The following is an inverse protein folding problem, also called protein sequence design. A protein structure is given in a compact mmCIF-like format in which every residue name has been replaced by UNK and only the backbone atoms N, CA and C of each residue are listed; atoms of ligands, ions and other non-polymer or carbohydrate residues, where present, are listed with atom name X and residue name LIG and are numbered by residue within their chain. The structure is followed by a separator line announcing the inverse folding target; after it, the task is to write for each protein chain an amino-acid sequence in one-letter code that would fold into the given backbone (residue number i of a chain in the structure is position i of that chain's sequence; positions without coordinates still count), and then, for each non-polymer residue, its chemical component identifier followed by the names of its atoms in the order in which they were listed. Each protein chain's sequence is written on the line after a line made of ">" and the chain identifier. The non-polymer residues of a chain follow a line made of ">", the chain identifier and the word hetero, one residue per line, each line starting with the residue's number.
data_IF_713691148079
#
_entry.id   IF_713691148079
#
_cell.length_a   1.000
_cell.length_b   1.000
_cell.length_c   1.000
_cell.angle_alpha   90.00
_cell.angle_beta   90.00
_cell.angle_gamma   90.00
#
_symmetry.space_group_name_H-M   'P 1'
#
loop_
_entity.id
_entity.type
_entity.pdbx_description
1 polymer ?
#
# COMPACT_ATOMS: atom_id res chain seq x y z
N UNK A 1 -15.93 -23.13 -1.63
CA UNK A 1 -14.94 -22.83 -1.73
C UNK A 1 -13.68 -23.98 -1.63
N UNK A 2 -13.06 -22.93 -1.83
CA UNK A 2 -11.32 -24.33 -1.56
C UNK A 2 -10.40 -23.96 -1.03
N UNK A 3 -9.85 -25.09 -0.31
CA UNK A 3 -8.51 -24.51 0.37
C UNK A 3 -6.78 -24.47 -0.27
N UNK A 4 -6.25 -23.11 -0.30
CA UNK A 4 -5.18 -23.23 -0.32
C UNK A 4 -4.49 -23.47 0.43
N UNK A 5 -2.83 -24.34 0.05
CA UNK A 5 -2.15 -24.33 1.23
C UNK A 5 -0.83 -24.41 0.90
N UNK A 6 0.01 -23.34 1.42
CA UNK A 6 1.66 -22.68 0.48
C UNK A 6 1.91 -22.52 1.56
N UNK A 7 3.77 -23.21 1.47
CA UNK A 7 4.97 -23.00 2.47
C UNK A 7 4.78 -21.38 3.50
N UNK A 8 4.98 -21.88 4.73
CA UNK A 8 5.46 -20.57 5.35
C UNK A 8 6.56 -19.69 5.18
N UNK A 9 6.74 -18.42 4.37
CA UNK A 9 7.88 -17.84 3.73
C UNK A 9 8.13 -16.85 4.77
N UNK A 10 10.00 -16.42 4.84
CA UNK A 10 10.05 -15.76 6.05
C UNK A 10 10.45 -14.37 4.95
N UNK A 11 8.79 -13.62 5.11
CA UNK A 11 8.62 -12.25 4.92
C UNK A 11 9.49 -11.33 5.04
N UNK A 12 9.99 -10.83 4.59
CA UNK A 12 11.02 -8.99 4.96
C UNK A 12 9.78 -7.83 4.52
N UNK A 13 9.51 -7.92 3.18
CA UNK A 13 8.66 -6.97 2.76
C UNK A 13 7.22 -7.28 2.09
N UNK A 14 6.17 -6.65 2.19
CA UNK A 14 5.54 -6.60 1.37
C UNK A 14 4.69 -5.73 0.62
N UNK A 15 4.60 -5.65 -0.70
CA UNK A 15 4.24 -4.65 -1.75
C UNK A 15 3.22 -5.41 -2.73
N UNK A 16 2.57 -4.36 -3.42
CA UNK A 16 1.25 -4.01 -3.90
C UNK A 16 1.22 -3.52 -5.69
N UNK A 17 1.22 -3.71 -6.53
CA UNK A 17 0.92 -3.33 -7.80
C UNK A 17 -0.34 -2.85 -8.04
N UNK A 18 -1.03 -1.83 -8.38
CA UNK A 18 -2.03 -1.43 -8.55
C UNK A 18 -2.37 -0.84 -10.26
N UNK A 19 -3.22 -1.14 -10.46
CA UNK A 19 -3.44 -1.25 -12.20
C UNK A 19 -5.15 -1.29 -12.61
N UNK A 20 -5.72 -0.59 -13.92
CA UNK A 20 -6.57 -0.87 -14.49
C UNK A 20 -6.82 -1.50 -15.52
N UNK A 21 -7.72 -2.58 -15.77
CA UNK A 21 -8.41 -3.41 -16.31
C UNK A 21 -8.88 -3.03 -17.17
N UNK A 22 -8.79 -2.28 -18.93
CA UNK A 22 -9.72 -1.64 -19.26
C UNK A 22 -10.66 -2.75 -20.63
N UNK A 23 -11.54 -2.25 -21.42
CA UNK A 23 -12.30 -3.16 -21.84
C UNK A 23 -11.95 -3.80 -23.30
N UNK A 24 -12.70 -5.34 -22.98
CA UNK A 24 -12.43 -5.80 -24.79
C UNK A 24 -12.48 -4.97 -25.67
N UNK A 25 -11.73 -5.19 -26.90
CA UNK A 25 -12.00 -4.43 -28.30
C UNK A 25 -11.66 -2.85 -27.72
N UNK A 26 -11.08 -2.28 -26.90
CA UNK A 26 -10.21 -0.70 -27.07
C UNK A 26 -8.82 -1.19 -27.13
N UNK A 27 -8.61 0.04 -28.09
CA UNK A 27 -6.96 0.07 -28.66
C UNK A 27 -6.99 1.12 -28.58
N UNK A 28 -5.06 1.62 -28.28
CA UNK A 28 -3.93 0.70 -28.04
C UNK A 28 -3.90 0.60 -26.70
N UNK A 29 -3.94 -0.91 -26.22
CA UNK A 29 -3.60 -1.46 -24.87
C UNK A 29 -4.55 -1.02 -23.91
N UNK A 30 -5.35 -1.58 -23.39
CA UNK A 30 -6.07 -0.90 -22.27
C UNK A 30 -6.15 -0.77 -20.94
N UNK A 31 -5.36 -1.84 -20.43
CA UNK A 31 -4.50 -1.92 -18.93
C UNK A 31 -3.48 -0.72 -18.81
N UNK A 32 -3.86 -0.32 -17.88
CA UNK A 32 -3.05 0.89 -17.29
C UNK A 32 -2.26 0.25 -15.66
N UNK A 33 -0.73 0.20 -15.53
CA UNK A 33 -0.37 -0.03 -14.36
C UNK A 33 -0.40 1.83 -13.60
N UNK A 34 -0.46 1.36 -12.86
CA UNK A 34 -0.94 2.86 -11.94
C UNK A 34 0.12 3.36 -10.50
N UNK A 35 0.57 1.89 -10.54
CA UNK A 35 1.73 2.50 -9.17
C UNK A 35 2.02 1.05 -8.32
N UNK A 36 3.02 1.43 -7.67
CA UNK A 36 3.18 -0.28 -6.84
C UNK A 36 3.50 0.73 -5.22
N UNK A 37 3.01 0.38 -4.57
CA UNK A 37 3.15 0.56 -3.24
C UNK A 37 4.13 -0.55 -2.23
N UNK A 38 4.17 0.04 -0.79
CA UNK A 38 4.81 -1.43 0.11
C UNK A 38 3.81 -0.95 1.40
N UNK A 39 2.84 -1.93 1.60
CA UNK A 39 2.13 -1.78 2.64
C UNK A 39 2.95 -2.96 4.32
N UNK A 40 2.13 -2.74 5.27
CA UNK A 40 2.55 -3.62 6.14
C UNK A 40 1.21 -4.20 6.42
N UNK A 41 1.70 -5.65 7.43
CA UNK A 41 0.07 -6.31 8.24
C UNK A 41 0.72 -6.75 8.87
N UNK A 42 -0.01 -7.13 10.23
CA UNK A 42 0.07 -7.51 11.63
C UNK A 42 0.99 -9.24 11.71
N UNK A 43 0.98 -9.60 12.68
CA UNK A 43 1.33 -10.99 12.59
C UNK A 43 0.45 -11.89 12.29
N UNK A 44 -1.14 -11.85 12.22
CA UNK A 44 -1.81 -12.74 11.91
C UNK A 44 -2.18 -12.36 10.15
N UNK A 45 -1.49 -11.25 9.38
CA UNK A 45 -1.74 -10.86 8.02
C UNK A 45 -2.82 -9.95 7.95
N UNK A 46 -3.31 -9.53 8.91
CA UNK A 46 -4.47 -8.47 8.58
C UNK A 46 -3.63 -6.93 8.12
N UNK A 47 -4.06 -6.47 7.58
CA UNK A 47 -3.76 -4.82 6.75
C UNK A 47 -3.56 -4.11 8.05
N UNK A 48 -2.73 -3.30 8.08
CA UNK A 48 -2.16 -1.81 9.00
C UNK A 48 -1.86 -0.88 8.49
N UNK A 49 -1.56 -0.51 7.17
CA UNK A 49 -1.09 0.47 6.64
C UNK A 49 0.02 0.72 5.16
N UNK A 50 0.11 1.86 4.50
CA UNK A 50 0.80 1.18 3.21
C UNK A 50 1.44 2.60 3.74
N UNK A 51 2.84 3.01 3.32
CA UNK A 51 3.90 3.68 2.88
C UNK A 51 3.45 4.67 2.14
N UNK A 52 3.70 6.04 2.38
CA UNK A 52 3.29 7.15 1.80
C UNK A 52 4.91 7.99 1.08
N UNK A 53 5.48 8.64 0.01
CA UNK A 53 6.50 8.78 -0.23
C UNK A 53 7.40 7.64 -1.03
N UNK A 54 8.86 8.02 -0.69
CA UNK A 54 10.08 7.47 -1.51
C UNK A 54 9.28 5.99 -1.09
N UNK A 55 9.42 5.43 -1.94
CA UNK A 55 9.56 3.85 -2.32
C UNK A 55 10.66 2.94 -1.55
N UNK A 56 12.16 3.44 -1.72
CA UNK A 56 12.93 3.14 -0.87
C UNK A 56 13.08 3.66 0.61
N UNK A 57 12.21 4.30 0.97
CA UNK A 57 12.61 5.35 2.27
C UNK A 57 12.36 4.14 3.56
N UNK A 58 13.22 4.07 4.48
CA UNK A 58 13.25 3.62 5.51
C UNK A 58 13.33 1.75 5.33
N UNK A 59 13.66 1.40 4.33
CA UNK A 59 13.70 0.15 3.74
C UNK A 59 15.60 -0.07 4.41
N UNK A 60 16.24 -1.57 4.71
CA UNK A 60 17.39 -1.55 4.53
C UNK A 60 17.79 -2.00 3.26
N UNK A 61 19.68 -1.68 3.62
CA UNK A 61 20.62 -1.44 2.47
C UNK A 61 20.26 -2.63 1.94
N UNK A 62 20.72 -3.91 2.37
CA UNK A 62 20.67 -5.01 1.62
C UNK A 62 19.18 -5.06 0.81
N UNK A 63 17.80 -4.68 1.32
CA UNK A 63 16.65 -4.94 0.26
C UNK A 63 16.83 -3.56 -0.60
N UNK A 64 17.18 -2.57 -0.78
CA UNK A 64 17.34 -1.48 -1.44
C UNK A 64 18.64 -2.07 -2.96
N UNK A 65 19.37 -2.26 -2.13
CA UNK A 65 20.45 -3.40 -3.43
C UNK A 65 19.42 -4.42 -4.24
N UNK A 66 19.10 -5.29 -3.41
CA UNK A 66 18.36 -6.04 -4.44
C UNK A 66 17.08 -5.31 -4.95
N UNK A 67 16.62 -4.52 -4.66
CA UNK A 67 15.17 -3.63 -5.13
C UNK A 67 16.03 -3.04 -6.82
N UNK A 68 17.07 -2.36 -6.56
CA UNK A 68 17.34 -1.75 -7.11
C UNK A 68 18.94 -2.75 -8.76
N UNK A 69 18.78 -3.74 -8.42
CA UNK A 69 19.57 -4.92 -8.93
C UNK A 69 20.60 -4.61 -9.34
N UNK A 70 21.55 -5.06 -10.06
CA UNK A 70 22.92 -4.77 -10.26
C UNK A 70 23.20 -3.81 -10.85
N UNK A 71 24.41 -2.93 -10.50
CA UNK A 71 24.78 -1.62 -11.20
C UNK A 71 23.54 -0.29 -10.89
N UNK A 72 22.68 -0.92 -10.08
CA UNK A 72 21.53 0.12 -9.11
C UNK A 72 20.64 1.00 -10.65
N UNK A 73 20.69 0.48 -11.68
CA UNK A 73 20.07 1.34 -12.50
C UNK A 73 18.77 0.69 -13.13
N UNK A 74 18.65 -0.78 -12.96
CA UNK A 74 16.98 -1.40 -12.92
C UNK A 74 16.79 -1.50 -11.64
N UNK A 75 15.30 -0.99 -11.50
CA UNK A 75 14.17 -1.16 -10.81
C UNK A 75 13.19 -2.53 -11.12
N UNK A 76 14.63 -3.73 -10.77
CA UNK A 76 13.74 -5.08 -11.10
C UNK A 76 12.45 -5.37 -10.41
N UNK A 77 12.11 -4.77 -9.09
CA UNK A 77 11.19 -5.68 -8.97
C UNK A 77 9.96 -4.72 -9.52
N UNK A 78 10.26 -3.57 -9.75
CA UNK A 78 9.43 -2.75 -10.29
C UNK A 78 9.02 -3.05 -11.69
N UNK A 79 10.14 -3.39 -12.60
CA UNK A 79 9.84 -4.34 -14.17
C UNK A 79 8.75 -5.73 -13.56
N UNK A 80 8.98 -6.61 -12.80
CA UNK A 80 8.39 -7.85 -12.56
C UNK A 80 6.78 -7.69 -12.25
N UNK A 81 7.11 -6.69 -11.23
CA UNK A 81 5.73 -6.28 -10.39
C UNK A 81 4.59 -6.07 -11.73
N UNK A 82 5.27 -4.71 -12.82
CA UNK A 82 4.53 -4.17 -13.81
C UNK A 82 4.53 -5.42 -14.62
N UNK A 83 5.18 -6.12 -15.11
CA UNK A 83 4.68 -7.65 -16.08
C UNK A 83 3.80 -8.40 -15.61
N UNK A 84 4.01 -8.28 -13.72
CA UNK A 84 2.83 -9.48 -13.01
C UNK A 84 1.82 -8.88 -13.52
N UNK A 85 1.36 -7.51 -13.21
CA UNK A 85 0.24 -6.56 -13.16
C UNK A 85 -0.50 -6.79 -14.94
N UNK A 86 0.47 -6.71 -16.01
CA UNK A 86 0.22 -6.68 -17.55
C UNK A 86 -0.27 -8.43 -17.49
N UNK A 87 0.03 -9.48 -17.04
CA UNK A 87 -0.27 -10.38 -16.88
C UNK A 87 -1.51 -10.93 -16.63
N UNK A 88 -1.93 -10.51 -15.25
CA UNK A 88 -3.05 -10.63 -14.61
C UNK A 88 -4.32 -9.94 -15.35
N UNK A 89 -4.02 -8.35 -15.52
CA UNK A 89 -4.94 -7.78 -16.18
C UNK A 89 -6.00 -8.90 -17.49
N UNK A 90 -4.60 -9.23 -18.46
CA UNK A 90 -4.97 -10.07 -19.48
C UNK A 90 -5.49 -10.99 -19.30
N UNK A 91 -5.88 -12.02 -18.33
CA UNK A 91 -5.88 -12.83 -17.98
C UNK A 91 -7.66 -12.57 -17.28
N UNK A 92 -8.06 -11.54 -16.03
CA UNK A 92 -9.20 -11.13 -15.86
C UNK A 92 -10.02 -10.33 -17.26
N UNK A 93 -9.25 -9.79 -17.83
CA UNK A 93 -10.27 -9.16 -19.43
C UNK A 93 -10.57 -10.33 -19.97
N UNK A 94 -9.54 -11.35 -20.42
CA UNK A 94 -10.36 -12.71 -20.58
C UNK A 94 -11.38 -13.21 -20.33
N UNK A 95 -11.62 -13.24 -19.14
CA UNK A 95 -12.74 -13.54 -18.25
C UNK A 95 -13.88 -12.69 -18.12
N UNK A 96 -13.81 -11.60 -18.77
CA UNK A 96 -14.63 -10.23 -19.13
C UNK A 96 -15.16 -9.37 -17.60
N UNK A 97 -13.83 -9.62 -17.25
CA UNK A 97 -13.48 -8.73 -15.82
C UNK A 97 -12.88 -6.74 -16.31
N UNK A 98 -13.37 -6.01 -16.21
CA UNK A 98 -13.33 -4.28 -16.54
C UNK A 98 -13.38 -3.68 -15.21
N UNK A 99 -12.21 -3.08 -15.00
CA UNK A 99 -12.48 -2.08 -13.98
C UNK A 99 -10.69 -2.42 -12.59
N UNK A 100 -10.57 -1.51 -11.39
CA UNK A 100 -9.42 -1.65 -10.96
C UNK A 100 -9.24 -2.94 -10.07
N UNK A 101 -8.13 -3.25 -10.56
CA UNK A 101 -7.18 -4.47 -9.66
C UNK A 101 -5.86 -4.26 -9.00
N UNK A 102 -5.66 -5.15 -7.93
CA UNK A 102 -4.36 -4.91 -7.24
C UNK A 102 -3.94 -6.40 -6.96
N UNK A 103 -2.19 -6.70 -7.04
CA UNK A 103 -1.84 -7.76 -6.70
C UNK A 103 -1.04 -7.65 -5.62
N UNK A 104 -1.74 -8.12 -5.05
CA UNK A 104 -0.08 -8.08 -3.02
C UNK A 104 0.65 -9.35 -4.05
N UNK A 105 1.81 -8.84 -3.66
CA UNK A 105 3.75 -9.45 -3.72
C UNK A 105 4.14 -9.74 -2.15
N UNK A 106 5.27 -10.46 -2.42
CA UNK A 106 6.06 -10.17 -1.06
C UNK A 106 7.70 -10.41 -1.57
N UNK A 107 8.59 -10.06 -0.49
CA UNK A 107 9.48 -10.13 -1.23
C UNK A 107 10.10 -10.84 -0.01
N UNK A 108 11.15 -12.32 0.37
CA UNK A 108 10.80 -13.02 1.54
C UNK A 108 12.45 -13.62 1.18
N UNK A 109 12.82 -13.88 2.42
CA UNK A 109 14.07 -14.19 2.39
C UNK A 109 13.61 -16.25 2.60
N UNK A 110 15.01 -16.77 1.64
CA UNK A 110 15.38 -18.33 1.55
C UNK A 110 16.89 -18.29 2.41
N UNK A 111 17.42 -19.73 2.31
CA UNK A 111 18.65 -20.02 2.12
C UNK A 111 19.61 -19.51 1.15
N UNK A 112 19.43 -19.28 -0.02
CA UNK A 112 19.94 -18.47 -0.91
C UNK A 112 19.42 -17.00 -0.95
N UNK A 113 18.79 -16.26 0.30
CA UNK A 113 18.79 -14.81 0.10
C UNK A 113 17.70 -14.49 -0.10
N UNK A 114 17.28 -12.92 -0.69
CA UNK A 114 15.96 -12.78 -1.48
C UNK A 114 15.52 -12.90 -2.58
N UNK A 115 14.23 -13.41 -2.19
CA UNK A 115 13.22 -13.68 -3.56
C UNK A 115 11.86 -13.14 -3.48
N UNK A 116 11.35 -12.71 -4.77
CA UNK A 116 9.91 -12.17 -5.10
C UNK A 116 8.94 -13.18 -5.13
N UNK A 117 7.78 -13.24 -4.15
CA UNK A 117 6.75 -14.26 -4.46
C UNK A 117 5.76 -12.98 -5.48
N UNK A 118 5.56 -12.96 -6.45
CA UNK A 118 4.95 -11.90 -7.17
C UNK A 118 3.33 -12.09 -7.25
N UNK A 119 3.07 -12.84 -6.91
CA UNK A 119 1.51 -13.20 -6.88
C UNK A 119 1.16 -13.91 -5.49
N UNK A 120 0.79 -13.29 -4.15
CA UNK A 120 -0.16 -13.56 -2.92
C UNK A 120 -1.27 -14.01 -3.10
N UNK A 121 -1.78 -12.46 -3.77
CA UNK A 121 -3.31 -12.73 -3.61
C UNK A 121 -3.86 -11.43 -5.30
N UNK A 122 -5.08 -11.72 -5.54
CA UNK A 122 -5.34 -11.24 -6.75
C UNK A 122 -6.93 -10.36 -6.19
N UNK A 123 -6.67 -8.71 -6.35
CA UNK A 123 -7.69 -8.34 -5.78
C UNK A 123 -8.77 -7.21 -7.04
N UNK A 124 -9.58 -8.08 -7.46
CA UNK A 124 -10.18 -7.04 -8.91
C UNK A 124 -11.14 -6.18 -7.98
N UNK A 125 -11.06 -5.04 -7.73
CA UNK A 125 -11.82 -4.20 -7.19
C UNK A 125 -10.76 -2.80 -6.89
N UNK A 126 -10.70 -1.78 -6.46
CA UNK A 126 -10.93 -1.02 -5.34
C UNK A 126 -9.85 -1.70 -4.11
N UNK A 127 -8.54 -1.53 -4.00
CA UNK A 127 -7.61 -1.86 -2.60
C UNK A 127 -7.50 -0.47 -1.81
N UNK A 128 -6.55 -0.86 -0.73
CA UNK A 128 -5.87 0.30 0.02
C UNK A 128 -4.85 0.90 -0.56
N UNK A 129 -3.91 0.06 -1.91
CA UNK A 129 -2.98 0.81 -2.33
C UNK A 129 -3.24 1.77 -3.34
N UNK A 130 -4.49 1.76 -4.17
CA UNK A 130 -5.21 2.20 -4.74
C UNK A 130 -5.44 4.14 -3.96
N UNK A 131 -6.19 3.93 -2.66
CA UNK A 131 -6.15 4.94 -2.09
C UNK A 131 -4.59 5.78 -1.49
N UNK A 132 -3.59 4.74 -1.44
CA UNK A 132 -2.70 5.47 -1.09
C UNK A 132 -1.40 5.70 -1.86
N UNK A 133 -1.81 5.92 -3.01
CA UNK A 133 -1.33 6.07 -4.28
C UNK A 133 -2.04 7.40 -4.98
N UNK A 134 -3.44 7.72 -4.85
CA UNK A 134 -4.04 8.79 -4.64
C UNK A 134 -3.41 10.21 -3.51
N UNK A 135 -3.62 9.11 -2.41
CA UNK A 135 -2.60 10.25 -1.51
C UNK A 135 -0.97 10.59 -1.60
N UNK A 136 -0.42 9.51 -2.35
CA UNK A 136 0.89 10.46 -2.49
C UNK A 136 1.09 11.17 -3.46
N UNK A 137 -0.17 11.55 -4.62
CA UNK A 137 0.19 12.80 -5.25
C UNK A 137 -0.35 13.84 -4.37
N UNK A 138 -0.63 13.54 -3.36
CA UNK A 138 -1.09 15.02 -2.48
C UNK A 138 0.47 14.79 -1.20
N UNK A 139 1.05 14.16 -0.85
CA UNK A 139 2.21 14.54 -0.05
C UNK A 139 3.23 15.51 -1.42
N UNK A 140 4.26 15.80 -0.09
CA UNK A 140 5.24 16.52 -0.80
C UNK A 140 6.60 15.32 -1.24
N UNK A 141 6.55 15.27 -2.46
CA UNK A 141 7.55 14.42 -2.84
C UNK A 141 9.25 13.97 -1.80
N UNK A 142 9.44 14.92 -1.22
CA UNK A 142 10.85 14.18 -0.28
C UNK A 142 9.99 13.85 0.93
N UNK A 143 8.63 13.86 1.50
CA UNK A 143 8.19 13.38 2.89
C UNK A 143 8.10 11.95 2.71
N UNK A 144 7.98 10.88 3.91
CA UNK A 144 7.59 9.67 3.68
C UNK A 144 6.85 10.00 4.92
N UNK A 145 5.58 9.14 4.60
CA UNK A 145 4.31 9.17 5.49
C UNK A 145 3.64 7.49 5.41
N UNK A 146 2.97 7.32 6.46
CA UNK A 146 1.76 6.33 6.09
C UNK A 146 0.60 6.64 6.48
N UNK A 147 -0.11 5.69 5.32
CA UNK A 147 -1.66 6.11 5.33
C UNK A 147 -2.16 4.56 6.55
N UNK A 148 -2.48 4.92 7.39
CA UNK A 148 -3.02 3.47 8.17
C UNK A 148 -4.49 3.78 8.72
N UNK A 149 -5.07 2.11 8.96
CA UNK A 149 -6.53 2.30 9.86
C UNK A 149 -6.07 1.90 10.93
N UNK A 150 -6.70 2.77 12.11
CA UNK A 150 -6.98 2.85 13.65
C UNK A 150 -7.93 2.02 13.57
N UNK A 151 -7.71 1.17 14.57
CA UNK A 151 -9.73 0.85 15.00
C UNK A 151 -9.59 0.87 16.57
N UNK A 152 -11.36 0.58 16.76
CA UNK A 152 -11.10 1.31 18.25
C UNK A 152 -10.13 0.60 19.49
N UNK A 153 -10.14 -0.92 19.44
CA UNK A 153 -8.71 -0.97 20.25
C UNK A 153 -7.56 -0.52 20.16
N UNK A 154 -7.73 0.35 18.79
CA UNK A 154 -5.86 0.99 18.51
C UNK A 154 -5.97 2.54 19.08
N UNK A 155 -7.58 2.81 19.14
CA UNK A 155 -7.97 4.36 19.71
C UNK A 155 -7.66 3.90 21.32
N UNK A 156 -7.99 2.58 21.80
CA UNK A 156 -7.90 2.54 23.27
C UNK A 156 -6.31 2.73 23.97
N UNK A 157 -5.43 2.28 23.03
CA UNK A 157 -3.81 2.09 23.34
C UNK A 157 -3.60 3.20 22.78
N UNK A 158 -3.86 4.17 21.83
CA UNK A 158 -3.18 5.28 22.35
C UNK A 158 -3.79 6.42 23.13
N UNK A 159 -4.77 5.77 23.97
CA UNK A 159 -5.37 6.86 25.25
C UNK A 159 -6.93 7.61 25.34
N UNK A 160 -7.57 7.02 24.16
CA UNK A 160 -8.79 7.40 23.27
C UNK A 160 -9.81 6.58 23.79
N UNK A 161 -10.82 6.80 24.70
CA UNK A 161 -11.79 6.34 25.50
C UNK A 161 -12.64 5.55 23.82
N UNK A 162 -12.54 5.95 23.31
CA UNK A 162 -13.67 5.90 21.74
C UNK A 162 -12.72 6.23 20.66
N UNK A 163 -13.00 5.89 19.19
CA UNK A 163 -12.84 5.81 17.97
C UNK A 163 -13.25 7.04 17.32
N UNK A 164 -14.20 7.94 18.21
CA UNK A 164 -14.68 9.32 17.64
C UNK A 164 -13.69 10.20 18.32
N UNK A 165 -13.61 9.92 20.12
CA UNK A 165 -12.59 10.59 20.53
C UNK A 165 -11.25 11.34 19.93
N UNK A 166 -10.50 9.70 19.29
CA UNK A 166 -9.48 10.41 18.45
C UNK A 166 -9.79 11.23 17.64
N UNK A 167 -10.58 11.05 16.50
CA UNK A 167 -11.28 11.71 15.30
C UNK A 167 -11.35 13.06 15.81
N UNK A 168 -11.91 13.46 16.99
CA UNK A 168 -12.26 14.89 17.39
C UNK A 168 -10.56 15.66 17.78
N UNK A 169 -9.44 14.79 18.37
CA UNK A 169 -8.46 15.11 18.94
C UNK A 169 -7.73 15.30 17.63
N UNK A 170 -7.80 14.71 16.32
CA UNK A 170 -6.89 14.66 15.08
C UNK A 170 -7.55 16.15 14.72
N UNK A 171 -8.77 16.39 14.57
CA UNK A 171 -9.35 17.60 13.97
C UNK A 171 -8.79 18.79 14.37
N UNK A 172 -8.97 18.96 16.15
CA UNK A 172 -8.34 19.82 16.77
C UNK A 172 -6.88 20.20 17.11
N UNK A 173 -6.21 18.51 16.63
CA UNK A 173 -4.60 19.40 16.49
C UNK A 173 -4.21 19.98 15.47
N UNK A 174 -5.34 19.28 14.30
CA UNK A 174 -4.73 19.82 12.43
C UNK A 174 -4.82 21.25 12.48
N UNK A 175 -4.28 22.05 12.38
CA UNK A 175 -3.32 23.29 12.18
C UNK A 175 -3.82 23.92 10.61
N UNK A 176 -4.93 22.78 10.05
CA UNK A 176 -5.11 22.95 8.53
C UNK A 176 -3.88 23.42 7.98
N UNK A 177 -4.47 23.95 6.55
CA UNK A 177 -3.50 24.34 5.73
C UNK A 177 -2.26 23.30 4.83
N UNK A 178 -1.66 23.67 3.84
CA UNK A 178 -0.67 22.95 2.97
C UNK A 178 0.11 21.99 3.32
N UNK A 179 0.21 20.65 2.93
CA UNK A 179 0.92 19.69 3.25
C UNK A 179 2.47 20.57 2.41
N UNK A 180 3.54 20.76 3.50
CA UNK A 180 4.77 21.36 3.07
C UNK A 180 5.77 20.32 3.32
N UNK A 181 7.26 20.35 2.37
CA UNK A 181 8.24 18.98 3.16
C UNK A 181 8.75 19.38 4.50
N UNK A 182 8.73 20.63 4.89
CA UNK A 182 8.91 21.34 6.04
C UNK A 182 7.81 21.14 7.28
N UNK A 183 7.22 20.91 7.22
CA UNK A 183 5.59 20.88 8.04
C UNK A 183 6.30 19.97 9.18
N UNK A 184 5.85 20.44 10.56
CA UNK A 184 6.24 19.40 11.88
C UNK A 184 5.19 17.86 11.53
N UNK A 185 6.07 17.16 12.38
CA UNK A 185 4.60 16.05 12.41
C UNK A 185 3.25 16.40 12.21
N UNK A 186 2.19 15.60 11.64
CA UNK A 186 1.24 15.99 11.21
C UNK A 186 0.18 14.55 11.25
N UNK A 187 -0.89 14.33 11.88
CA UNK A 187 -1.60 12.97 11.62
C UNK A 187 -3.50 13.53 11.28
N UNK A 188 -3.84 13.18 10.34
CA UNK A 188 -4.86 13.96 9.49
C UNK A 188 -5.65 12.62 9.23
N UNK A 189 -6.89 12.94 9.96
CA UNK A 189 -8.26 11.84 9.82
C UNK A 189 -8.62 12.37 8.33
N UNK A 190 -8.85 10.84 7.38
CA UNK A 190 -9.27 10.68 6.22
C UNK A 190 -10.54 10.23 6.47
N UNK A 191 -11.34 10.19 7.36
CA UNK A 191 -12.83 9.49 7.77
C UNK A 191 -13.03 10.65 8.80
N UNK A 192 -14.36 9.92 8.82
CA UNK A 192 -15.22 10.71 10.10
C UNK A 192 -15.78 9.71 11.05
N UNK A 193 -15.57 8.92 11.63
CA UNK A 193 -15.90 7.49 12.40
C UNK A 193 -17.63 7.84 12.62
N UNK A 194 -18.25 6.68 11.21
CA UNK A 194 -20.13 7.15 11.74
C UNK A 194 -20.01 6.19 12.56
N UNK A 195 -21.79 6.37 12.98
CA UNK A 195 -21.91 5.76 14.02
C UNK A 195 -21.85 3.82 13.93
N UNK A 196 -21.10 3.24 14.95
CA UNK A 196 -21.17 2.42 14.51
C UNK A 196 -19.34 1.35 14.05
N UNK A 197 -18.72 2.84 13.61
CA UNK A 197 -17.48 2.61 12.92
C UNK A 197 -16.71 2.20 13.87
N UNK A 198 -15.84 0.67 13.24
CA UNK A 198 -15.06 -0.38 13.95
C UNK A 198 -13.33 0.62 13.89
N UNK A 199 -13.34 1.04 12.50
CA UNK A 199 -11.95 1.52 12.06
C UNK A 199 -11.94 3.04 11.47
N UNK A 200 -10.93 3.71 11.11
CA UNK A 200 -11.07 5.05 10.58
C UNK A 200 -9.72 4.92 9.99
N UNK A 201 -9.97 5.73 8.53
CA UNK A 201 -8.19 6.15 8.39
C UNK A 201 -7.90 6.88 8.52
N UNK A 202 -6.40 7.01 8.40
CA UNK A 202 -5.09 8.61 9.21
C UNK A 202 -4.05 8.58 8.39
N UNK A 203 -4.13 10.02 7.77
CA UNK A 203 -2.54 9.73 7.40
C UNK A 203 -1.47 10.12 8.38
N UNK A 204 -0.77 9.61 8.54
CA UNK A 204 0.71 10.02 9.85
C UNK A 204 1.39 10.69 8.73
N UNK A 205 2.00 11.53 8.90
CA UNK A 205 3.22 12.53 8.71
C UNK A 205 4.03 12.46 9.53
N UNK A 206 5.44 11.70 9.78
CA UNK A 206 6.44 11.95 10.83
C UNK A 206 7.41 13.42 10.12
N UNK A 207 7.96 14.06 11.76
CA UNK A 207 8.37 15.31 10.86
C UNK A 207 9.70 14.71 10.62
N UNK A 208 10.40 15.63 9.44
CA UNK A 208 10.95 15.41 8.65
C UNK A 208 12.84 15.04 8.89
#
# INVERSE_FOLDING_TARGET
>A
GSLVVEPWLDRVVDVSVQFEVGKSGEQPDPDRVLGITRFRTNARGQYKGTHIGPFMSGLEPELRRWIAGPQGKAFLLSRHLERTARFVATKLRNLGYSGPAGVDAMVYRDARGLRLKPIVEINPRYTMGHIALALEGRVPGRRSGEFQLVSGPEAKRLGFATLPDYYQHLVDADAGGPLSADCPERRIALSEPRAGAIIMAVLHLPSP
#
